data_IF_862567588517
#
_entry.id   IF_862567588517
#
_cell.length_a   1.000
_cell.length_b   1.000
_cell.length_c   1.000
_cell.angle_alpha   90.00
_cell.angle_beta   90.00
_cell.angle_gamma   90.00
#
_symmetry.space_group_name_H-M   'P 1'
#
loop_
_entity.id
_entity.type
_entity.pdbx_description
1 polymer ?
#
# COMPACT_ATOMS: atom_id res chain seq x y z
N UNK A 1 20.68 -0.99 11.03
CA UNK A 1 20.43 0.59 10.79
C UNK A 1 21.26 0.25 9.27
N UNK A 2 20.33 0.08 8.10
CA UNK A 2 20.79 0.21 6.92
C UNK A 2 19.90 1.09 5.91
N UNK A 3 20.98 2.21 5.87
CA UNK A 3 20.50 3.25 5.02
C UNK A 3 21.05 3.17 3.49
N UNK A 4 20.45 2.58 2.35
CA UNK A 4 21.26 2.92 1.67
C UNK A 4 20.30 3.63 0.17
N UNK A 5 20.43 4.73 0.36
CA UNK A 5 19.69 5.80 -0.45
C UNK A 5 20.21 5.66 -2.04
N UNK A 6 19.30 5.32 -2.62
CA UNK A 6 20.08 5.44 -4.60
C UNK A 6 19.62 6.43 -5.68
N UNK A 7 18.67 6.93 -4.65
CA UNK A 7 17.91 8.29 -5.87
C UNK A 7 17.08 9.33 -4.83
N UNK A 8 17.80 10.75 -4.63
CA UNK A 8 17.14 11.61 -3.99
C UNK A 8 15.47 11.66 -4.04
N UNK A 9 14.88 11.32 -5.06
CA UNK A 9 13.61 11.44 -5.65
C UNK A 9 12.99 10.34 -4.60
N UNK A 10 13.42 9.19 -4.68
CA UNK A 10 13.13 7.59 -4.40
C UNK A 10 13.19 7.65 -2.85
N UNK A 11 13.90 8.36 -2.39
CA UNK A 11 14.83 8.29 -1.26
C UNK A 11 13.05 9.46 -0.05
N UNK A 12 12.66 10.28 -1.13
CA UNK A 12 11.53 11.12 0.08
C UNK A 12 10.57 10.53 -0.49
N UNK A 13 10.33 9.86 -1.44
CA UNK A 13 8.87 9.20 -1.83
C UNK A 13 8.73 7.84 -0.16
N UNK A 14 9.42 7.39 -0.54
CA UNK A 14 9.61 6.34 0.83
C UNK A 14 9.41 6.89 1.85
N UNK A 15 10.11 7.82 2.29
CA UNK A 15 10.55 8.14 3.78
C UNK A 15 8.69 8.70 4.00
N UNK A 16 8.35 9.63 3.14
CA UNK A 16 6.62 10.13 3.69
C UNK A 16 5.75 8.45 3.81
N UNK A 17 6.02 7.50 2.74
CA UNK A 17 5.30 6.45 3.24
C UNK A 17 5.00 5.57 4.28
N UNK A 18 6.49 5.52 5.02
CA UNK A 18 6.89 5.05 6.17
C UNK A 18 6.31 5.41 7.08
N UNK A 19 6.30 7.21 7.33
CA UNK A 19 5.43 7.97 8.10
C UNK A 19 4.58 7.86 8.02
N UNK A 20 3.50 7.46 7.17
CA UNK A 20 2.06 7.21 7.31
C UNK A 20 1.55 5.77 7.35
N UNK A 21 2.87 5.11 8.07
CA UNK A 21 2.87 3.74 8.58
C UNK A 21 2.27 2.44 6.79
N UNK A 22 3.15 2.73 6.36
CA UNK A 22 3.65 1.87 5.06
C UNK A 22 4.92 0.88 5.44
N UNK A 23 4.62 -0.17 5.27
CA UNK A 23 6.39 -1.08 5.73
C UNK A 23 7.16 -1.39 3.85
N UNK A 24 7.82 -0.51 3.50
CA UNK A 24 9.11 -0.84 2.54
C UNK A 24 9.66 -1.77 3.04
N UNK A 25 9.85 -3.39 1.43
CA UNK A 25 10.23 -4.46 1.28
C UNK A 25 11.60 -3.87 1.25
N UNK A 26 12.79 -4.70 2.00
CA UNK A 26 14.19 -4.84 1.99
C UNK A 26 14.55 -4.79 0.46
N UNK A 27 13.97 -4.82 -0.95
CA UNK A 27 13.75 -4.91 -2.15
C UNK A 27 13.78 -3.41 -2.57
N UNK A 28 12.78 -2.78 -1.88
CA UNK A 28 12.27 -1.83 -2.27
C UNK A 28 11.16 -1.65 -3.78
N UNK A 29 10.79 -2.97 -3.60
CA UNK A 29 10.19 -3.54 -4.78
C UNK A 29 8.47 -3.55 -4.61
N UNK A 30 8.27 -3.25 -3.13
CA UNK A 30 6.71 -3.79 -2.32
C UNK A 30 6.70 -2.51 -1.18
N UNK A 31 5.66 -2.69 -1.16
CA UNK A 31 4.86 -1.63 -0.17
C UNK A 31 3.74 -2.09 0.30
N UNK A 32 3.95 -2.31 2.02
CA UNK A 32 2.71 -3.00 2.60
C UNK A 32 2.20 -1.76 3.73
N UNK A 33 0.92 -2.12 3.85
CA UNK A 33 -0.28 -1.24 4.65
C UNK A 33 -1.54 -2.61 5.53
N UNK A 34 -1.60 -2.10 6.32
CA UNK A 34 -2.95 -2.72 7.07
C UNK A 34 -3.39 -1.24 7.60
N UNK A 35 -4.89 -1.29 6.96
CA UNK A 35 -5.94 -0.98 7.65
C UNK A 35 -7.12 -1.38 8.25
N UNK A 36 -7.60 -1.18 9.46
CA UNK A 36 -8.66 -1.33 10.58
C UNK A 36 -9.94 -0.40 10.15
N UNK A 37 -10.98 -1.23 10.17
CA UNK A 37 -12.58 -0.11 10.39
C UNK A 37 -12.84 -0.63 11.15
N UNK A 38 -14.25 -0.18 11.28
CA UNK A 38 -14.87 -0.80 12.53
C UNK A 38 -15.90 -1.69 12.49
N UNK A 39 -16.51 -1.85 10.84
CA UNK A 39 -17.04 -2.82 10.41
C UNK A 39 -17.08 -3.30 8.93
N UNK A 40 -17.24 -4.57 8.63
CA UNK A 40 -17.57 -4.99 7.05
C UNK A 40 -17.75 -4.05 5.93
N UNK A 41 -18.60 -3.25 6.04
CA UNK A 41 -19.27 -2.38 5.47
C UNK A 41 -18.42 -1.22 4.93
N UNK A 42 -18.03 -0.96 5.81
CA UNK A 42 -16.52 0.44 5.78
C UNK A 42 -15.86 -0.40 5.04
N UNK A 43 -14.73 -1.51 5.35
CA UNK A 43 -14.09 -1.78 4.78
C UNK A 43 -14.59 -1.86 3.40
N UNK A 44 -15.10 -2.83 3.08
CA UNK A 44 -15.36 -3.09 1.47
C UNK A 44 -15.89 -1.84 0.76
N UNK A 45 -16.75 -0.52 1.48
CA UNK A 45 -16.66 0.19 1.03
C UNK A 45 -15.31 1.23 0.75
N UNK A 46 -14.35 0.95 1.63
CA UNK A 46 -13.05 1.47 1.48
C UNK A 46 -12.32 0.73 -0.33
N UNK A 47 -12.57 -0.25 -0.31
CA UNK A 47 -11.55 -1.25 -1.24
C UNK A 47 -12.79 -0.92 -2.10
N UNK A 48 -14.38 -0.48 -2.38
CA UNK A 48 -14.78 0.17 -3.77
C UNK A 48 -14.13 0.93 -4.51
N UNK A 49 -13.99 2.05 -3.63
CA UNK A 49 -12.93 3.17 -3.78
C UNK A 49 -11.42 3.05 -4.22
N UNK A 50 -10.66 2.04 -3.69
CA UNK A 50 -9.60 1.71 -4.46
C UNK A 50 -9.90 1.14 -5.72
N UNK A 51 -10.93 -0.09 -5.75
CA UNK A 51 -10.86 -0.57 -7.12
C UNK A 51 -11.18 0.53 -8.33
N UNK A 52 -11.79 1.33 -7.99
CA UNK A 52 -12.07 2.35 -8.72
C UNK A 52 -10.88 3.51 -9.60
N UNK A 53 -10.19 3.47 -8.52
CA UNK A 53 -8.90 4.52 -9.10
C UNK A 53 -7.60 3.17 -9.58
N UNK A 54 -7.64 2.37 -8.97
CA UNK A 54 -6.85 0.59 -9.61
C UNK A 54 -7.28 1.02 -11.09
N UNK A 55 -8.54 0.79 -11.29
CA UNK A 55 -8.95 0.54 -12.55
C UNK A 55 -8.75 1.57 -13.68
N UNK A 56 -9.14 3.12 -13.15
CA UNK A 56 -8.43 4.07 -13.91
C UNK A 56 -6.70 4.25 -14.36
N UNK A 57 -5.97 4.00 -13.33
CA UNK A 57 -4.84 3.87 -13.50
C UNK A 57 -4.27 2.89 -14.40
N UNK A 58 -4.98 1.80 -14.43
CA UNK A 58 -4.72 0.31 -14.95
C UNK A 58 -3.41 -0.17 -13.55
N UNK A 59 -3.44 0.06 -12.91
CA UNK A 59 -2.81 -0.76 -12.10
C UNK A 59 -3.35 -1.31 -10.49
N UNK A 60 -3.10 -2.53 -10.33
CA UNK A 60 -4.37 -3.21 -9.40
C UNK A 60 -3.05 -3.82 -8.15
N UNK A 61 -4.02 -3.54 -7.03
CA UNK A 61 -3.44 -4.16 -5.72
C UNK A 61 -3.83 -5.69 -5.05
N UNK A 62 -2.48 -6.32 -4.80
CA UNK A 62 -2.48 -7.03 -3.89
C UNK A 62 -3.55 -6.85 -2.55
N UNK A 63 -4.49 -7.43 -2.30
CA UNK A 63 -5.48 -7.37 -0.65
C UNK A 63 -5.75 -8.67 -0.13
N UNK A 64 -6.10 -8.69 1.21
CA UNK A 64 -6.63 -9.84 1.98
C UNK A 64 -7.31 -8.71 2.44
N UNK A 65 -9.01 -9.13 2.90
CA UNK A 65 -9.57 -8.63 3.48
C UNK A 65 -9.92 -9.52 4.46
N UNK A 66 -10.41 -9.28 5.66
CA UNK A 66 -10.34 -10.15 7.03
C UNK A 66 -11.55 -9.37 7.80
N UNK A 67 -13.19 -9.55 7.61
CA UNK A 67 -14.02 -8.43 8.36
C UNK A 67 -14.22 -6.66 8.46
N UNK A 68 -13.03 -6.91 9.32
CA UNK A 68 -13.06 -4.79 9.67
C UNK A 68 -11.30 -4.33 9.26
N UNK A 69 -10.32 -5.47 8.77
CA UNK A 69 -9.16 -5.58 8.42
C UNK A 69 -8.88 -5.69 6.86
N UNK A 70 -8.02 -4.88 6.16
CA UNK A 70 -7.44 -4.84 4.56
C UNK A 70 -6.25 -5.03 4.95
N UNK A 71 -5.54 -5.70 4.32
CA UNK A 71 -4.14 -5.83 3.84
C UNK A 71 -3.77 -5.13 2.80
N UNK A 72 -2.50 -4.49 2.18
CA UNK A 72 -2.92 -4.23 1.31
C UNK A 72 -1.18 -3.88 0.93
N UNK A 73 -1.04 -4.97 -0.19
CA UNK A 73 0.43 -4.67 -1.50
C UNK A 73 0.15 -4.22 -2.55
N UNK A 74 1.25 -3.12 -2.47
CA UNK A 74 1.30 -3.07 -3.86
C UNK A 74 2.83 -2.95 -4.22
N UNK A 75 3.07 -3.78 -5.69
CA UNK A 75 3.82 -3.89 -6.40
C UNK A 75 3.71 -3.71 -7.90
N UNK A 76 4.72 -3.80 -8.27
CA UNK A 76 4.94 -3.56 -10.01
C UNK A 76 5.19 -4.81 -10.25
N UNK A 77 4.34 -5.32 -11.05
CA UNK A 77 4.98 -6.75 -11.65
C UNK A 77 5.87 -6.48 -13.22
N UNK A 78 5.69 -5.71 -13.70
CA UNK A 78 6.47 -5.64 -15.00
C UNK A 78 8.05 -5.01 -14.81
#
# INVERSE_FOLDING_TARGET
>A
MEKIFEDENDNKSFAELINCGWLVSSSRKEIKKEFKFDNFVEAFGFMTKIALMAEKINHHPEWKNTYNRVEIVLTTHD
#
